data_IF_741761629658
#
_entry.id   IF_741761629658
#
_cell.length_a   1.000
_cell.length_b   1.000
_cell.length_c   1.000
_cell.angle_alpha   90.00
_cell.angle_beta   90.00
_cell.angle_gamma   90.00
#
_symmetry.space_group_name_H-M   'P 1'
#
loop_
_entity.id
_entity.type
_entity.pdbx_description
1 polymer ?
#
# COMPACT_ATOMS: atom_id res chain seq x y z
N UNK A 1 0.41 5.92 -30.62
CA UNK A 1 0.56 5.17 -29.13
C UNK A 1 -0.43 5.39 -28.13
N UNK A 2 -0.94 4.88 -27.02
CA UNK A 2 -1.76 5.18 -26.62
C UNK A 2 -1.01 5.71 -25.24
N UNK A 3 -1.36 7.23 -24.45
CA UNK A 3 -0.60 7.60 -24.28
C UNK A 3 -0.84 6.57 -22.77
N UNK A 4 -0.04 6.43 -21.29
CA UNK A 4 -0.60 5.96 -20.05
C UNK A 4 -1.32 6.84 -19.48
N UNK A 5 -2.05 5.97 -19.15
CA UNK A 5 -3.05 6.91 -17.51
C UNK A 5 -1.98 7.64 -17.05
N UNK A 6 -2.86 8.16 -16.25
CA UNK A 6 -2.30 8.91 -14.57
C UNK A 6 -1.61 7.74 -13.80
N UNK A 7 -2.73 6.48 -13.22
CA UNK A 7 -2.36 5.46 -12.65
C UNK A 7 -1.15 4.54 -13.36
N UNK A 8 -1.19 3.82 -14.43
CA UNK A 8 -0.38 3.34 -15.14
C UNK A 8 1.39 4.34 -15.20
N UNK A 9 0.94 5.14 -15.09
CA UNK A 9 2.39 6.13 -15.03
C UNK A 9 2.96 6.04 -13.23
N UNK A 10 1.94 6.22 -12.59
CA UNK A 10 2.40 5.63 -10.90
C UNK A 10 3.11 4.20 -11.14
N UNK A 11 2.67 3.53 -11.40
CA UNK A 11 3.02 1.93 -11.15
C UNK A 11 4.06 1.13 -12.19
N UNK A 12 4.46 2.39 -13.46
CA UNK A 12 5.62 1.86 -14.54
C UNK A 12 7.04 2.96 -13.68
N UNK A 13 6.94 3.88 -12.50
CA UNK A 13 7.63 4.92 -11.63
C UNK A 13 7.94 5.84 -12.60
N UNK A 14 7.05 6.63 -13.42
CA UNK A 14 6.85 7.70 -14.05
C UNK A 14 7.13 8.60 -13.13
N UNK A 15 7.57 9.59 -13.50
CA UNK A 15 7.70 11.23 -12.63
C UNK A 15 5.88 11.45 -12.69
N UNK A 16 5.53 11.98 -11.94
CA UNK A 16 3.68 12.55 -12.06
C UNK A 16 3.92 14.25 -11.27
N UNK A 17 3.39 15.16 -11.98
CA UNK A 17 3.84 16.52 -11.46
C UNK A 17 2.08 16.72 -11.14
N UNK A 18 1.72 17.94 -10.13
CA UNK A 18 0.34 18.60 -10.67
C UNK A 18 0.06 19.36 -12.00
N UNK A 19 1.16 19.63 -12.82
CA UNK A 19 0.40 19.83 -14.10
C UNK A 19 0.25 18.54 -15.12
N UNK A 20 0.68 17.67 -14.56
CA UNK A 20 0.21 16.83 -15.73
C UNK A 20 -1.36 16.34 -15.93
N UNK A 21 -1.41 16.17 -17.06
CA UNK A 21 -3.00 15.66 -17.49
C UNK A 21 -3.79 14.42 -16.76
N UNK A 22 -4.66 14.80 -15.98
CA UNK A 22 -5.20 13.44 -14.72
C UNK A 22 -5.06 13.59 -13.40
N UNK A 23 -4.08 14.72 -12.99
CA UNK A 23 -3.29 14.71 -11.65
C UNK A 23 -4.56 14.99 -11.07
N UNK A 24 -5.81 15.41 -11.21
CA UNK A 24 -6.87 15.70 -10.53
C UNK A 24 -7.40 14.44 -10.50
N UNK A 25 -7.57 13.65 -11.19
CA UNK A 25 -8.04 12.24 -11.53
C UNK A 25 -7.55 11.65 -10.39
N UNK A 26 -6.45 11.52 -9.99
CA UNK A 26 -5.69 10.56 -9.14
C UNK A 26 -5.79 11.39 -7.89
N UNK A 27 -5.95 12.68 -7.51
CA UNK A 27 -6.15 12.97 -6.40
C UNK A 27 -7.82 12.75 -5.65
N UNK A 28 -8.77 12.98 -7.03
CA UNK A 28 -9.84 12.23 -6.36
C UNK A 28 -10.17 11.31 -5.81
N UNK A 29 -9.53 9.66 -6.77
CA UNK A 29 -9.13 8.89 -6.58
C UNK A 29 -8.53 8.59 -5.14
N UNK A 30 -7.57 9.23 -4.46
CA UNK A 30 -7.02 9.09 -3.14
C UNK A 30 -8.18 9.61 -2.36
N UNK A 31 -8.77 11.12 -2.14
CA UNK A 31 -9.72 11.37 -1.40
C UNK A 31 -10.82 9.81 -1.32
N UNK A 32 -11.17 9.74 -2.68
CA UNK A 32 -12.33 8.47 -2.34
C UNK A 32 -12.15 7.63 -1.59
N UNK A 33 -10.58 6.78 -1.70
CA UNK A 33 -10.05 5.83 -1.18
C UNK A 33 -9.90 6.34 0.29
N UNK A 34 -9.52 7.27 0.78
CA UNK A 34 -9.35 7.99 2.06
C UNK A 34 -10.75 7.67 2.83
N UNK A 35 -11.83 8.32 1.94
CA UNK A 35 -13.50 8.51 2.40
C UNK A 35 -13.46 6.99 2.81
N UNK A 36 -13.41 6.01 1.96
CA UNK A 36 -13.69 4.71 2.76
C UNK A 36 -12.90 4.00 3.91
N UNK A 37 -11.33 4.60 3.65
CA UNK A 37 -10.96 4.38 4.87
C UNK A 37 -11.44 4.80 6.27
N UNK A 38 -12.04 5.80 6.00
CA UNK A 38 -12.72 6.43 7.48
C UNK A 38 -13.52 5.71 7.63
N UNK A 39 -14.62 4.99 6.55
CA UNK A 39 -16.07 4.06 7.09
C UNK A 39 -14.71 2.69 7.49
N UNK A 40 -14.06 2.04 7.09
CA UNK A 40 -13.59 1.10 7.96
C UNK A 40 -13.28 1.11 9.07
N UNK A 41 -12.51 2.72 9.79
CA UNK A 41 -12.09 2.77 10.70
C UNK A 41 -12.80 3.58 11.94
N UNK A 42 -14.13 3.83 11.68
CA UNK A 42 -15.25 4.11 11.98
C UNK A 42 -15.95 3.38 12.75
N UNK A 43 -16.17 2.82 14.28
CA UNK A 43 -16.87 2.19 15.14
C UNK A 43 -16.39 0.80 14.98
N UNK A 44 -16.76 -0.03 15.55
CA UNK A 44 -16.99 -1.79 15.45
C UNK A 44 -17.62 -2.45 14.13
N UNK A 45 -16.39 -3.08 13.38
CA UNK A 45 -16.84 -4.10 12.25
C UNK A 45 -16.59 -5.88 12.50
N UNK A 46 -17.82 -6.53 12.02
CA UNK A 46 -16.82 -7.67 11.69
C UNK A 46 -16.02 -8.02 10.77
N UNK A 47 -15.26 -9.54 10.68
CA UNK A 47 -14.17 -9.67 9.87
C UNK A 47 -14.76 -9.37 8.49
N UNK A 48 -16.19 -10.45 8.80
CA UNK A 48 -16.91 -10.10 6.69
C UNK A 48 -16.96 -8.51 6.53
N UNK A 49 -17.29 -7.84 7.18
CA UNK A 49 -17.52 -6.40 7.21
C UNK A 49 -16.10 -5.59 6.86
N UNK A 50 -15.48 -5.92 7.56
CA UNK A 50 -13.99 -5.46 7.03
C UNK A 50 -13.42 -5.92 5.71
N UNK A 51 -13.74 -7.10 5.61
CA UNK A 51 -13.47 -7.65 4.13
C UNK A 51 -13.95 -7.28 2.97
N UNK A 52 -15.42 -6.73 3.38
CA UNK A 52 -16.35 -6.14 1.97
C UNK A 52 -15.85 -4.88 2.19
N UNK A 53 -15.64 -4.04 3.05
CA UNK A 53 -14.96 -2.79 3.06
C UNK A 53 -13.35 -2.65 2.01
N UNK A 54 -12.57 -3.68 2.55
CA UNK A 54 -11.03 -3.76 2.33
C UNK A 54 -11.89 -4.13 0.24
N UNK A 55 -12.19 -5.13 0.38
CA UNK A 55 -12.54 -5.22 -1.25
C UNK A 55 -12.77 -4.11 -1.88
N UNK A 56 -13.74 -3.34 -1.80
CA UNK A 56 -14.29 -1.75 -2.15
C UNK A 56 -13.04 -1.07 -2.24
N UNK A 57 -12.13 -1.00 -1.13
CA UNK A 57 -11.15 -0.15 -1.45
C UNK A 57 -10.16 -0.79 -2.63
N UNK A 58 -9.72 -2.08 -2.76
CA UNK A 58 -8.67 -2.23 -3.52
C UNK A 58 -9.12 -2.58 -4.79
N UNK A 59 -10.15 -2.83 -5.05
CA UNK A 59 -11.34 -2.76 -6.47
C UNK A 59 -11.16 -4.19 -7.00
N UNK A 60 -11.13 -4.81 -5.82
CA UNK A 60 -11.26 -6.69 -5.83
C UNK A 60 -11.71 -7.32 -4.88
N UNK A 61 -12.01 -8.50 -4.93
CA UNK A 61 -12.55 -9.69 -4.02
C UNK A 61 -11.09 -10.09 -3.17
N UNK A 62 -11.55 -9.66 -1.20
CA UNK A 62 -10.74 -9.83 -0.48
C UNK A 62 -10.92 -11.80 -0.10
N UNK A 63 -9.48 -12.08 -0.56
CA UNK A 63 -10.14 -13.82 0.25
C UNK A 63 -10.26 -14.13 1.36
N UNK A 64 -11.57 -14.52 1.65
CA UNK A 64 -11.94 -14.68 3.29
C UNK A 64 -10.95 -15.23 4.52
N UNK A 65 -9.73 -15.92 4.11
CA UNK A 65 -9.17 -16.24 5.13
C UNK A 65 -7.91 -14.41 5.46
N UNK A 66 -7.94 -13.95 4.78
CA UNK A 66 -7.06 -12.47 5.24
C UNK A 66 -7.95 -12.16 6.60
N UNK A 67 -6.75 -11.38 7.08
CA UNK A 67 -7.53 -10.91 8.60
C UNK A 67 -7.06 -9.37 8.46
N UNK A 68 -7.65 -8.98 8.20
CA UNK A 68 -7.48 -7.10 8.65
C UNK A 68 -7.55 -6.43 9.89
N UNK A 69 -7.02 -5.41 10.86
CA UNK A 69 -7.72 -5.40 12.30
C UNK A 69 -7.81 -3.73 11.75
N UNK A 70 -8.72 -3.08 11.75
CA UNK A 70 -8.74 -1.61 12.17
C UNK A 70 -7.87 -1.01 13.33
N UNK A 71 -7.78 0.16 13.30
CA UNK A 71 -7.82 0.86 12.15
C UNK A 71 -6.56 1.01 11.10
N UNK A 72 -6.55 0.78 9.79
CA UNK A 72 -6.25 0.67 8.53
C UNK A 72 -5.89 2.40 7.71
N UNK A 73 -4.81 2.83 7.39
CA UNK A 73 -4.41 3.74 6.79
C UNK A 73 -4.14 3.57 4.92
N UNK A 74 -4.84 4.13 4.08
CA UNK A 74 -4.28 3.97 2.62
C UNK A 74 -4.41 5.10 2.03
N UNK A 75 -3.89 5.46 1.01
CA UNK A 75 -3.78 6.68 0.12
C UNK A 75 -4.75 5.93 -1.37
N UNK A 76 -4.43 4.59 -2.22
CA UNK A 76 -4.77 4.30 -2.86
C UNK A 76 -4.98 2.74 -2.78
N UNK A 77 -5.73 2.32 -2.69
CA UNK A 77 -6.13 0.56 -2.59
C UNK A 77 -5.94 0.21 -4.16
N UNK A 78 -6.12 0.54 -5.31
CA UNK A 78 -6.30 -0.14 -6.67
C UNK A 78 -5.04 -1.00 -6.92
N UNK A 79 -3.60 -0.38 -6.53
CA UNK A 79 -1.92 -1.28 -6.95
C UNK A 79 -2.07 -1.88 -5.88
N UNK A 80 -2.83 -2.25 -4.59
CA UNK A 80 -2.28 -2.94 -3.80
C UNK A 80 -2.95 -4.63 -4.19
N UNK A 81 -2.10 -5.69 -3.96
CA UNK A 81 -2.44 -7.20 -4.41
C UNK A 81 -2.11 -7.47 -2.39
N UNK A 82 -3.10 -8.78 -2.21
CA UNK A 82 -2.65 -9.41 -1.07
C UNK A 82 -3.33 -10.65 -1.06
N UNK A 83 -2.54 -11.54 -0.97
CA UNK A 83 -2.54 -13.12 -1.07
C UNK A 83 -3.23 -13.66 0.25
N UNK A 84 -3.46 -15.02 0.32
CA UNK A 84 -4.33 -15.52 1.11
C UNK A 84 -3.62 -16.00 2.64
N UNK A 85 -4.35 -15.91 3.38
CA UNK A 85 -3.89 -16.00 4.85
C UNK A 85 -2.97 -14.82 5.30
N UNK A 86 -3.29 -13.87 4.57
CA UNK A 86 -2.46 -12.84 5.32
C UNK A 86 -3.11 -12.56 6.76
N UNK A 87 -2.04 -11.74 7.33
CA UNK A 87 -2.67 -10.99 8.39
C UNK A 87 -2.20 -9.81 8.76
N UNK A 88 -2.84 -8.54 8.75
CA UNK A 88 -2.38 -7.36 8.82
C UNK A 88 -2.94 -6.86 10.41
N UNK A 89 -2.25 -5.95 11.09
CA UNK A 89 -2.36 -5.51 12.57
C UNK A 89 -2.73 -4.00 12.21
N UNK A 90 -3.45 -3.77 13.62
CA UNK A 90 -4.08 -2.32 13.97
C UNK A 90 -2.46 -0.71 13.35
N UNK A 91 -3.65 -0.43 12.39
CA UNK A 91 -2.83 0.96 12.58
C UNK A 91 -1.51 0.86 11.38
N UNK A 92 -1.42 -0.26 10.72
CA UNK A 92 -0.75 -0.31 9.71
C UNK A 92 -0.83 0.71 8.47
N UNK A 93 -0.18 1.32 7.90
CA UNK A 93 -0.17 2.26 6.56
C UNK A 93 0.37 1.97 5.93
N UNK A 94 -0.47 1.71 3.92
CA UNK A 94 -0.01 1.45 3.01
C UNK A 94 -0.41 2.76 1.79
N UNK A 95 1.17 3.24 1.63
CA UNK A 95 0.76 3.94 0.57
C UNK A 95 1.13 3.37 -0.60
N UNK A 96 -0.29 2.79 -1.61
CA UNK A 96 -0.28 1.79 -2.33
C UNK A 96 0.28 2.47 -3.89
N UNK A 97 0.19 3.76 -4.22
CA UNK A 97 0.15 4.31 -5.63
C UNK A 97 1.30 3.77 -6.57
N UNK A 98 2.24 3.13 -6.08
CA UNK A 98 3.43 2.40 -6.57
C UNK A 98 3.56 1.03 -7.04
N UNK A 99 2.45 0.85 -5.76
CA UNK A 99 1.97 -0.81 -6.56
C UNK A 99 2.92 -1.90 -4.94
N UNK A 100 1.86 -2.42 -4.17
CA UNK A 100 1.75 -3.09 -3.20
C UNK A 100 1.73 -4.49 -3.40
N UNK A 101 2.37 -5.44 -3.23
CA UNK A 101 1.71 -6.98 -3.29
C UNK A 101 2.55 -7.90 -2.25
N UNK A 102 1.45 -8.53 -1.75
CA UNK A 102 1.47 -9.18 -0.75
C UNK A 102 1.81 -10.49 -0.73
N UNK A 103 2.56 -11.78 -0.54
CA UNK A 103 2.73 -12.62 -1.14
C UNK A 103 1.72 -13.95 -0.31
N UNK A 104 0.97 -15.04 -0.14
CA UNK A 104 0.72 -15.62 0.97
C UNK A 104 0.95 -15.91 1.62
N UNK A 105 0.56 -15.60 3.27
CA UNK A 105 0.78 -15.82 5.07
C UNK A 105 1.45 -14.87 5.28
N UNK A 106 1.34 -13.54 4.70
CA UNK A 106 2.37 -12.42 5.24
C UNK A 106 1.77 -12.50 6.67
N UNK A 107 2.59 -11.98 7.61
CA UNK A 107 1.91 -11.63 9.05
C UNK A 107 2.61 -9.73 9.27
N UNK A 108 1.87 -8.77 9.25
CA UNK A 108 2.33 -7.54 9.19
C UNK A 108 1.87 -7.17 11.27
N UNK A 109 2.96 -7.23 11.57
CA UNK A 109 2.79 -6.35 13.15
C UNK A 109 2.56 -5.10 12.89
N UNK A 110 1.72 -4.46 14.45
CA UNK A 110 0.88 -3.20 14.42
C UNK A 110 1.87 -2.16 13.75
N UNK A 111 1.26 -1.30 13.35
CA UNK A 111 1.77 0.11 12.72
C UNK A 111 2.77 -0.10 11.80
N UNK A 112 2.96 -0.99 10.84
CA UNK A 112 3.64 -1.55 9.53
C UNK A 112 3.63 -0.54 8.79
N UNK A 113 4.56 0.22 8.47
CA UNK A 113 4.30 1.30 7.24
C UNK A 113 4.60 0.55 5.82
N UNK A 114 4.39 0.51 4.81
CA UNK A 114 4.66 0.30 3.58
C UNK A 114 4.61 1.49 2.52
N UNK A 115 5.66 1.91 2.44
CA UNK A 115 5.47 3.43 1.53
C UNK A 115 6.06 3.14 0.14
N UNK A 116 5.08 3.32 -0.72
CA UNK A 116 5.51 3.28 -2.45
C UNK A 116 5.79 3.96 -3.10
N UNK A 117 5.87 5.97 -2.73
CA UNK A 117 5.72 6.66 -3.31
C UNK A 117 6.82 7.67 -2.61
N UNK A 118 8.25 8.08 -3.84
CA UNK A 118 9.03 9.04 -3.23
C UNK A 118 8.60 10.70 -3.95
N UNK A 119 9.39 11.82 -3.26
CA UNK A 119 8.84 13.13 -3.96
C UNK A 119 10.05 13.51 -4.92
N UNK A 120 10.52 14.37 -5.67
CA UNK A 120 11.49 14.49 -6.91
C UNK A 120 12.47 14.75 -5.09
N UNK A 121 13.84 14.69 -5.25
CA UNK A 121 14.43 15.43 -4.64
C UNK A 121 15.25 16.70 -4.51
N UNK A 122 14.81 17.17 -5.88
CA UNK A 122 15.19 18.54 -6.23
C UNK A 122 13.75 19.43 -5.61
N UNK A 123 14.25 20.00 -4.73
CA UNK A 123 13.39 21.58 -3.84
C UNK A 123 12.46 22.15 -4.66
N UNK A 124 12.71 22.43 -6.07
CA UNK A 124 11.98 23.04 -7.05
C UNK A 124 10.91 22.39 -7.59
N UNK A 125 11.05 21.46 -8.00
CA UNK A 125 9.72 20.20 -8.22
C UNK A 125 9.70 19.17 -7.14
N UNK A 126 9.50 19.41 -5.75
CA UNK A 126 9.65 18.39 -4.77
C UNK A 126 7.96 17.94 -4.55
N UNK A 127 6.90 18.85 -5.36
CA UNK A 127 5.76 18.15 -5.44
C UNK A 127 5.10 17.77 -6.62
N UNK A 128 6.39 17.02 -7.25
CA UNK A 128 6.36 16.07 -8.22
C UNK A 128 6.67 14.65 -7.25
N UNK A 129 6.07 13.40 -7.82
CA UNK A 129 6.16 12.17 -7.20
C UNK A 129 6.69 11.17 -8.09
N UNK A 130 6.93 9.79 -7.65
CA UNK A 130 7.44 8.61 -8.25
C UNK A 130 7.08 7.43 -7.71
N UNK A 131 6.35 6.54 -8.52
CA UNK A 131 5.92 5.01 -7.87
C UNK A 131 7.62 4.67 -7.45
N UNK A 132 7.78 3.40 -6.70
CA UNK A 132 8.52 1.96 -6.75
C UNK A 132 7.52 1.00 -5.99
N UNK A 133 7.39 0.36 -6.79
CA UNK A 133 7.24 -0.86 -5.99
C UNK A 133 7.30 -1.51 -4.79
N UNK A 134 6.65 -2.28 -3.82
CA UNK A 134 7.00 -2.98 -2.60
C UNK A 134 6.28 -4.31 -2.88
N UNK A 135 7.11 -5.07 -2.38
CA UNK A 135 7.01 -6.36 -2.69
C UNK A 135 7.40 -7.57 -1.31
N UNK A 136 6.40 -7.98 -1.40
CA UNK A 136 6.56 -9.11 -0.03
C UNK A 136 6.51 -10.10 -0.23
N UNK A 137 7.39 -10.98 -0.01
CA UNK A 137 7.51 -12.66 -0.83
C UNK A 137 6.50 -13.56 0.40
N UNK A 138 5.92 -14.66 0.21
CA UNK A 138 5.16 -15.76 0.57
C UNK A 138 5.79 -15.69 2.19
N UNK A 139 5.09 -15.87 3.16
CA UNK A 139 5.58 -16.17 4.54
C UNK A 139 6.10 -15.19 5.43
N UNK A 140 6.63 -14.22 4.54
CA UNK A 140 7.04 -12.65 5.26
C UNK A 140 6.13 -12.11 6.67
N UNK A 141 7.46 -12.23 7.71
CA UNK A 141 6.80 -11.35 9.03
C UNK A 141 7.32 -10.15 9.17
N UNK A 142 6.74 -9.46 9.47
CA UNK A 142 7.58 -7.98 9.57
C UNK A 142 6.66 -7.37 11.05
N UNK A 143 8.30 -7.10 12.07
CA UNK A 143 7.91 -6.66 13.55
C UNK A 143 7.30 -5.42 13.56
N UNK A 144 6.67 -4.71 14.41
CA UNK A 144 5.21 -3.48 15.12
C UNK A 144 6.53 -2.23 14.57
N UNK A 145 5.96 -1.72 14.36
CA UNK A 145 6.19 0.11 13.81
C UNK A 145 7.23 -0.53 12.84
N UNK A 146 7.91 -1.37 11.89
CA UNK A 146 8.69 -1.19 11.18
C UNK A 146 7.78 -0.28 9.75
N UNK A 147 8.99 0.27 8.85
CA UNK A 147 9.05 0.71 7.87
C UNK A 147 9.32 0.15 6.45
N UNK A 148 8.64 -0.26 5.46
CA UNK A 148 9.44 -0.63 4.23
C UNK A 148 9.40 0.65 2.94
N UNK A 149 10.63 1.14 2.43
CA UNK A 149 10.94 1.54 1.70
C UNK A 149 10.45 1.85 0.03
N UNK A 150 9.91 2.58 -0.86
CA UNK A 150 9.74 2.38 -2.14
C UNK A 150 10.94 1.77 -2.52
N UNK A 151 10.35 0.58 -3.31
CA UNK A 151 11.46 -0.03 -4.31
C UNK A 151 11.91 -1.28 -3.97
N UNK A 152 11.80 -1.74 -2.21
CA UNK A 152 11.89 -2.80 -1.27
C UNK A 152 11.25 -4.03 -1.72
N UNK A 153 12.37 -5.23 -2.36
CA UNK A 153 11.77 -6.33 -1.76
C UNK A 153 11.75 -7.93 -1.10
N UNK A 154 11.56 -8.13 -0.25
CA UNK A 154 11.56 -8.77 1.11
C UNK A 154 11.27 -10.16 0.72
N UNK A 155 12.10 -11.20 0.63
CA UNK A 155 12.50 -12.62 0.11
C UNK A 155 11.60 -13.10 1.24
N UNK A 156 11.06 -14.64 0.42
CA UNK A 156 10.24 -15.64 1.17
C UNK A 156 10.46 -16.11 2.46
N UNK A 157 9.51 -15.84 3.22
CA UNK A 157 9.73 -16.30 5.18
C UNK A 157 10.56 -15.31 5.81
N UNK A 158 11.29 -14.25 5.11
CA UNK A 158 12.23 -13.44 5.80
C UNK A 158 11.50 -12.70 7.37
N UNK A 159 11.77 -12.50 7.98
CA UNK A 159 11.51 -11.58 9.22
C UNK A 159 12.29 -10.04 9.07
N UNK A 160 11.22 -8.79 9.17
CA UNK A 160 11.92 -7.80 9.17
C UNK A 160 11.70 -7.40 10.70
N UNK A 161 12.72 -6.39 11.36
CA UNK A 161 12.61 -6.69 13.13
C UNK A 161 11.79 -5.81 13.72
N UNK A 162 11.12 -5.43 14.43
CA UNK A 162 10.38 -4.45 14.79
C UNK A 162 11.45 -3.11 14.92
N UNK A 163 10.99 -2.15 14.72
CA UNK A 163 11.13 -0.45 14.69
C UNK A 163 12.07 -0.07 13.40
N UNK A 164 12.42 -1.67 12.70
CA UNK A 164 13.51 -1.15 11.73
C UNK A 164 12.65 0.03 10.48
N UNK A 165 13.91 0.19 9.77
CA UNK A 165 13.53 1.13 8.45
C UNK A 165 14.36 0.40 7.41
N UNK A 166 13.28 -0.61 6.69
CA UNK A 166 13.91 -1.40 5.57
C UNK A 166 14.23 -0.54 3.86
N UNK A 167 15.52 -0.39 3.83
CA UNK A 167 15.99 0.28 3.04
C UNK A 167 15.94 -0.22 1.77
N UNK A 168 16.17 -1.36 1.67
CA UNK A 168 17.22 -2.07 0.67
C UNK A 168 16.82 -3.68 0.19
N UNK A 169 16.63 -4.64 -0.55
CA UNK A 169 15.88 -5.73 -0.69
C UNK A 169 16.79 -6.61 0.40
N UNK A 170 16.02 -7.81 1.34
CA UNK A 170 16.04 -8.52 1.98
C UNK A 170 15.85 -10.12 1.22
N UNK A 171 16.86 -10.98 1.75
CA UNK A 171 16.78 -12.38 1.17
C UNK A 171 15.49 -13.06 2.04
#
# INVERSE_FOLDING_TARGET
>A
MNAHTIFERDLNGEMVSPSDPGYDELINAIWDTMKMATELNAGYHTPDEVRRILSVILGCEVDESITLLPPFYVDYGKHIKIGKGCFIQQCCTFFGRGGITLGENVFLGPKVNIITINHDPDPENRDATYGRPVVLEDRVWVGINATILPGVRIGYGAIGGAKSVVTEDAP
#
